data_IF_682225250518
#
_entry.id   IF_682225250518
#
_cell.length_a   1.000
_cell.length_b   1.000
_cell.length_c   1.000
_cell.angle_alpha   90.00
_cell.angle_beta   90.00
_cell.angle_gamma   90.00
#
_symmetry.space_group_name_H-M   'P 1'
#
loop_
_entity.id
_entity.type
_entity.pdbx_description
1 polymer ?
#
# COMPACT_ATOMS: atom_id res chain seq x y z
N UNK A 1 23.97 -19.00 27.63
CA UNK A 1 23.04 -18.39 29.01
C UNK A 1 22.04 -18.19 29.13
N UNK A 2 21.46 -18.62 30.67
CA UNK A 2 20.14 -18.33 31.34
C UNK A 2 19.37 -17.21 31.13
N UNK A 3 20.69 -16.06 30.47
CA UNK A 3 19.78 -14.69 30.55
C UNK A 3 19.06 -15.03 28.99
N UNK A 4 19.34 -14.81 28.69
CA UNK A 4 19.15 -14.91 27.02
C UNK A 4 17.70 -16.00 26.93
N UNK A 5 17.59 -16.95 27.49
CA UNK A 5 16.64 -17.93 27.68
C UNK A 5 15.65 -17.04 28.36
N UNK A 6 15.82 -16.44 29.59
CA UNK A 6 14.56 -15.68 30.38
C UNK A 6 14.19 -14.60 29.49
N UNK A 7 15.19 -13.64 29.18
CA UNK A 7 14.56 -13.00 28.13
C UNK A 7 13.43 -13.02 27.01
N UNK A 8 13.98 -14.26 26.33
CA UNK A 8 13.05 -14.90 25.14
C UNK A 8 11.71 -15.43 25.74
N UNK A 9 11.77 -16.21 26.84
CA UNK A 9 10.44 -16.32 27.48
C UNK A 9 9.64 -15.25 28.03
N UNK A 10 10.16 -14.29 28.53
CA UNK A 10 9.84 -13.25 28.83
C UNK A 10 9.00 -12.43 27.51
N UNK A 11 9.95 -12.35 26.48
CA UNK A 11 9.69 -11.75 25.32
C UNK A 11 7.90 -12.09 24.52
N UNK A 12 8.02 -13.51 24.68
CA UNK A 12 6.86 -14.66 24.35
C UNK A 12 5.62 -13.87 25.23
N UNK A 13 5.36 -13.62 26.15
CA UNK A 13 4.50 -13.56 27.58
C UNK A 13 4.03 -11.45 27.14
N UNK A 14 4.77 -10.89 26.66
CA UNK A 14 4.20 -9.30 26.55
C UNK A 14 3.52 -9.50 25.24
N UNK A 15 2.37 -9.33 25.25
CA UNK A 15 1.71 -8.89 24.10
C UNK A 15 2.14 -7.53 23.62
N UNK A 16 3.10 -6.81 23.29
CA UNK A 16 3.54 -5.92 22.74
C UNK A 16 2.19 -5.46 21.73
N UNK A 17 1.88 -4.56 22.04
CA UNK A 17 1.00 -3.63 21.80
C UNK A 17 1.67 -2.23 20.95
N UNK A 18 1.90 -1.71 19.94
CA UNK A 18 2.25 -0.84 19.41
C UNK A 18 1.32 0.13 19.21
N UNK A 19 1.07 1.53 19.52
CA UNK A 19 0.18 2.27 19.23
C UNK A 19 0.61 3.02 18.14
N UNK A 20 0.18 3.26 16.93
CA UNK A 20 0.39 3.77 16.20
C UNK A 20 -0.47 4.79 15.71
N UNK A 21 0.46 6.18 15.89
CA UNK A 21 -0.42 7.35 15.33
C UNK A 21 -0.33 8.21 14.37
N UNK A 22 -1.51 8.23 13.53
CA UNK A 22 -1.84 8.77 12.15
C UNK A 22 -2.08 10.16 12.13
N UNK A 23 -1.33 10.85 11.91
CA UNK A 23 -2.03 12.61 12.00
C UNK A 23 -2.54 12.62 10.51
N UNK A 24 -3.07 13.78 10.29
CA UNK A 24 -4.19 13.73 9.06
C UNK A 24 -2.61 14.58 8.11
N UNK A 25 -2.87 14.58 7.04
CA UNK A 25 -2.18 14.82 6.18
C UNK A 25 -0.87 14.03 5.96
N UNK A 26 -0.54 13.78 7.12
CA UNK A 26 0.64 13.12 7.34
C UNK A 26 1.69 12.19 6.15
N UNK A 27 0.72 10.95 5.81
CA UNK A 27 0.82 9.88 5.16
C UNK A 27 -0.13 9.67 3.92
N UNK A 28 0.30 8.74 3.03
CA UNK A 28 -0.52 8.05 2.67
C UNK A 28 0.04 6.79 1.90
N UNK A 29 -1.01 5.50 2.32
CA UNK A 29 -0.55 4.17 1.82
C UNK A 29 -0.78 3.63 0.86
N UNK A 30 -0.06 3.54 0.09
CA UNK A 30 -0.32 2.86 -1.13
C UNK A 30 0.41 1.07 -1.37
N UNK A 31 -0.72 0.62 -2.66
CA UNK A 31 -0.22 -1.03 -2.70
C UNK A 31 -0.78 -1.15 -4.24
N UNK A 32 -0.79 -2.21 -4.95
CA UNK A 32 -1.77 -2.83 -5.62
C UNK A 32 -2.33 -4.20 -4.59
N UNK A 33 -3.75 -3.86 -5.25
CA UNK A 33 -4.62 -5.17 -4.35
C UNK A 33 -4.44 -6.03 -5.35
N UNK A 34 -5.04 -7.35 -4.81
CA UNK A 34 -5.46 -8.60 -5.11
C UNK A 34 -4.55 -9.21 -6.03
N UNK A 35 -5.12 -10.07 -6.88
CA UNK A 35 -4.76 -10.89 -8.29
C UNK A 35 -5.16 -9.78 -9.38
N UNK A 36 -4.61 -10.18 -10.51
CA UNK A 36 -4.67 -9.67 -12.01
C UNK A 36 -6.37 -9.38 -12.27
N UNK A 37 -6.97 -8.89 -12.24
CA UNK A 37 -8.35 -8.84 -12.77
C UNK A 37 -8.36 -9.17 -14.51
N UNK A 38 -9.06 -9.45 -15.33
CA UNK A 38 -9.30 -9.62 -16.65
C UNK A 38 -10.78 -8.56 -17.22
N UNK A 39 -10.24 -7.62 -18.36
CA UNK A 39 -10.81 -6.51 -18.57
C UNK A 39 -10.43 -7.29 -20.47
N UNK A 40 -12.22 -7.44 -20.78
CA UNK A 40 -12.34 -7.97 -22.01
C UNK A 40 -12.75 -6.70 -22.77
N UNK A 41 -11.77 -6.26 -23.93
CA UNK A 41 -12.21 -5.25 -24.78
C UNK A 41 -13.91 -5.59 -25.32
N UNK A 42 -14.35 -4.66 -25.46
CA UNK A 42 -16.16 -5.16 -26.12
C UNK A 42 -15.82 -5.15 -27.56
N UNK A 43 -15.05 -4.32 -27.73
CA UNK A 43 -14.95 -4.35 -29.87
C UNK A 43 -13.95 -5.19 -30.70
N UNK A 44 -12.73 -5.58 -29.81
CA UNK A 44 -11.68 -6.49 -30.20
C UNK A 44 -12.20 -7.63 -29.94
N UNK A 45 -12.83 -8.01 -28.60
CA UNK A 45 -12.84 -9.22 -28.02
C UNK A 45 -11.57 -9.92 -26.86
N UNK A 46 -10.65 -9.06 -27.37
CA UNK A 46 -9.29 -8.94 -26.36
C UNK A 46 -9.64 -8.86 -24.90
N UNK A 47 -9.00 -10.06 -24.65
CA UNK A 47 -9.17 -9.89 -22.87
C UNK A 47 -7.49 -9.51 -22.77
N UNK A 48 -7.81 -8.22 -21.97
CA UNK A 48 -6.31 -7.67 -20.91
C UNK A 48 -6.85 -7.91 -19.29
N UNK A 49 -4.84 -8.04 -19.04
CA UNK A 49 -5.12 -7.69 -17.16
C UNK A 49 -4.87 -6.51 -16.80
N UNK A 50 -5.32 -6.23 -15.84
CA UNK A 50 -5.23 -5.10 -15.30
C UNK A 50 -5.29 -5.30 -13.41
N UNK A 51 -4.31 -4.36 -13.10
CA UNK A 51 -4.37 -4.50 -11.24
C UNK A 51 -4.77 -3.15 -10.85
N UNK A 52 -5.14 -3.71 -9.72
CA UNK A 52 -5.73 -2.53 -8.68
C UNK A 52 -4.99 -1.87 -7.85
N UNK A 53 -4.46 -0.41 -8.21
CA UNK A 53 -3.67 0.77 -7.35
C UNK A 53 -5.02 0.87 -6.71
N UNK A 54 -4.46 0.70 -4.99
CA UNK A 54 -5.08 2.23 -4.00
C UNK A 54 -4.43 2.85 -3.10
N UNK A 55 -5.21 3.73 -2.87
CA UNK A 55 -4.50 4.57 -2.20
C UNK A 55 -5.40 5.01 -0.37
N UNK A 56 -4.39 4.88 0.37
CA UNK A 56 -5.15 5.23 1.89
C UNK A 56 -4.61 6.35 2.72
N UNK A 57 -5.55 7.39 3.11
CA UNK A 57 -4.92 8.06 4.22
C UNK A 57 -5.37 7.63 5.68
N UNK A 58 -4.40 7.27 6.25
CA UNK A 58 -4.45 6.31 7.73
C UNK A 58 -5.62 7.01 8.66
N UNK A 59 -5.41 8.11 8.45
CA UNK A 59 -6.00 8.85 9.77
C UNK A 59 -7.73 8.93 9.65
N UNK A 60 -8.42 8.78 8.34
CA UNK A 60 -9.60 8.71 8.07
C UNK A 60 -9.99 7.57 7.41
N UNK A 61 -8.92 6.46 6.84
CA UNK A 61 -9.45 5.58 6.04
C UNK A 61 -10.08 5.91 4.56
N UNK A 62 -9.90 6.93 4.34
CA UNK A 62 -10.71 7.44 2.93
C UNK A 62 -9.53 6.87 2.03
N UNK A 63 -10.20 6.88 1.01
CA UNK A 63 -9.95 5.23 0.25
C UNK A 63 -10.03 5.49 -1.31
N UNK A 64 -8.84 5.71 -2.38
CA UNK A 64 -8.87 5.84 -3.06
C UNK A 64 -8.62 4.58 -4.29
N UNK A 65 -9.21 4.15 -4.93
CA UNK A 65 -9.01 2.71 -6.02
C UNK A 65 -9.31 3.00 -7.39
N UNK A 66 -8.34 2.54 -8.22
CA UNK A 66 -8.04 2.50 -9.31
C UNK A 66 -7.40 1.36 -10.62
N UNK A 67 -8.01 1.22 -11.78
CA UNK A 67 -7.89 -0.19 -12.48
C UNK A 67 -6.38 0.32 -13.38
N UNK A 68 -5.60 -0.34 -13.09
CA UNK A 68 -4.24 0.12 -13.95
C UNK A 68 -3.52 -1.07 -14.50
N UNK A 69 -2.81 -0.59 -15.76
CA UNK A 69 -2.40 -1.87 -16.61
C UNK A 69 -1.60 -2.82 -16.29
N UNK A 70 -0.71 -1.81 -15.40
CA UNK A 70 0.19 -2.61 -14.84
C UNK A 70 1.15 -2.01 -13.42
N UNK A 71 2.07 -2.54 -12.91
CA UNK A 71 2.57 -2.41 -11.92
C UNK A 71 3.84 -1.26 -11.80
N UNK A 72 4.04 -1.16 -13.37
CA UNK A 72 5.14 -0.03 -13.52
C UNK A 72 5.27 1.22 -12.89
N UNK A 73 6.64 1.78 -12.75
CA UNK A 73 6.37 3.16 -12.22
C UNK A 73 5.67 4.03 -12.68
N UNK A 74 5.62 4.08 -13.74
CA UNK A 74 4.74 4.65 -14.29
C UNK A 74 2.95 5.44 -13.86
N UNK A 75 2.61 4.09 -13.93
CA UNK A 75 1.52 3.74 -13.53
C UNK A 75 1.16 4.18 -11.91
N UNK A 76 2.74 3.48 -10.97
CA UNK A 76 2.40 3.78 -9.82
C UNK A 76 2.43 5.39 -9.60
N UNK A 77 3.42 6.24 -10.55
CA UNK A 77 3.35 7.87 -10.39
C UNK A 77 1.95 8.12 -10.49
N UNK A 78 1.25 7.84 -11.40
CA UNK A 78 -0.15 7.91 -12.17
C UNK A 78 -1.43 7.77 -11.47
N UNK A 79 -1.40 6.37 -10.19
CA UNK A 79 -2.60 6.32 -9.52
C UNK A 79 -2.08 7.55 -7.95
N UNK A 80 -1.10 7.45 -8.07
CA UNK A 80 -0.91 8.73 -6.86
C UNK A 80 -0.94 10.20 -7.14
N UNK A 81 -0.65 10.81 -8.16
CA UNK A 81 -0.99 11.88 -8.62
C UNK A 81 -2.94 12.45 -8.72
N UNK A 82 -3.43 10.57 -9.34
CA UNK A 82 -5.12 10.68 -9.26
C UNK A 82 -5.66 10.59 -8.09
N UNK A 83 -4.34 10.37 -6.74
CA UNK A 83 -4.95 9.82 -5.57
C UNK A 83 -4.68 11.32 -5.28
N UNK A 84 -4.07 11.84 -5.09
CA UNK A 84 -3.73 13.41 -4.35
C UNK A 84 -5.15 14.59 -4.86
N UNK A 85 -5.38 14.21 -6.80
CA UNK A 85 -6.41 15.16 -6.93
C UNK A 85 -7.95 14.50 -6.49
N UNK A 86 -8.29 13.42 -5.71
CA UNK A 86 -9.36 13.20 -5.47
C UNK A 86 -9.67 13.06 -4.08
N UNK A 87 -8.50 13.26 -3.00
CA UNK A 87 -8.23 13.63 -2.00
C UNK A 87 -8.34 15.45 -1.79
N UNK A 88 -8.15 15.94 -2.99
CA UNK A 88 -8.26 17.48 -3.35
C UNK A 88 -6.99 18.00 -2.08
N UNK A 89 -5.61 17.19 -1.87
CA UNK A 89 -5.06 17.84 -0.84
C UNK A 89 -3.41 16.66 -1.00
N UNK A 90 -2.30 17.41 -0.61
CA UNK A 90 -1.42 16.57 -0.77
C UNK A 90 -0.50 16.00 0.44
N UNK A 91 -0.18 14.76 0.88
CA UNK A 91 0.27 13.74 1.91
C UNK A 91 1.74 14.68 1.92
N UNK A 92 2.07 14.60 3.41
CA UNK A 92 3.81 14.87 3.88
C UNK A 92 4.31 13.75 3.03
N UNK A 93 3.98 12.35 2.83
CA UNK A 93 5.36 11.53 2.46
C UNK A 93 4.18 10.16 1.91
N UNK A 94 4.10 9.83 1.16
CA UNK A 94 3.81 8.35 0.22
C UNK A 94 4.54 7.51 0.79
N UNK A 95 4.13 6.35 1.37
CA UNK A 95 4.38 5.35 2.14
C UNK A 95 3.83 3.98 1.28
N UNK A 96 4.58 3.55 0.01
CA UNK A 96 4.19 2.01 -0.03
C UNK A 96 4.24 0.76 1.19
N UNK A 97 3.27 -0.19 0.75
CA UNK A 97 2.96 -1.14 1.98
C UNK A 97 4.17 -2.42 1.42
N UNK A 98 5.30 -2.32 0.43
CA UNK A 98 6.23 -3.67 0.15
C UNK A 98 7.46 -2.86 0.04
N UNK A 99 8.22 -2.77 1.05
CA UNK A 99 9.39 -2.55 1.82
C UNK A 99 10.43 -4.10 1.37
N UNK A 100 9.92 -5.04 0.60
CA UNK A 100 10.80 -6.12 -0.07
C UNK A 100 11.43 -5.23 -1.17
N UNK A 101 11.04 -4.61 -2.07
CA UNK A 101 11.06 -4.34 -3.11
C UNK A 101 12.45 -2.99 -3.02
N UNK A 102 13.07 -2.80 -1.58
CA UNK A 102 14.22 -2.12 -1.40
C UNK A 102 14.88 -3.30 -1.38
N UNK A 103 14.91 -4.11 -0.96
CA UNK A 103 16.26 -5.55 -1.03
C UNK A 103 16.94 -5.44 -2.34
N UNK A 104 17.77 -4.70 -3.10
CA UNK A 104 18.56 -4.86 -3.71
C UNK A 104 19.73 -5.99 -3.53
N UNK A 105 19.42 -7.41 -3.74
CA UNK A 105 20.02 -8.59 -4.09
C UNK A 105 21.72 -8.64 -4.94
#
# INVERSE_FOLDING_TARGET
>A
SSFKRAVRQYKFHIKVVGHVEHYAADQMYVDFAGDRLEVVDEMTGETKKAEVFVAVLPFSHYTYCEAVWSQRKEDLIWGCENAMQYFEGVPAAIVPDNLKAAVIR
#
